data_IF_320275906512
#
_entry.id   IF_320275906512
#
_cell.length_a   1.000
_cell.length_b   1.000
_cell.length_c   1.000
_cell.angle_alpha   90.00
_cell.angle_beta   90.00
_cell.angle_gamma   90.00
#
_symmetry.space_group_name_H-M   'P 1'
#
loop_
_entity.id
_entity.type
_entity.pdbx_description
1 polymer ?
#
# COMPACT_ATOMS: atom_id res chain seq x y z
N UNK A 1 25.64 -0.96 16.77
CA UNK A 1 26.23 -1.87 15.42
C UNK A 1 25.39 -1.36 14.10
N UNK A 2 25.87 -0.54 13.30
CA UNK A 2 25.55 0.13 11.94
C UNK A 2 24.80 -1.51 11.25
N UNK A 3 24.23 -1.86 10.66
CA UNK A 3 24.15 -2.94 10.29
C UNK A 3 23.94 -2.84 9.15
N UNK A 4 24.61 -3.85 8.07
CA UNK A 4 24.38 -3.65 6.82
C UNK A 4 23.15 -4.05 6.03
N UNK A 5 23.08 -2.97 5.15
CA UNK A 5 21.76 -3.38 4.28
C UNK A 5 21.02 -5.06 4.05
N UNK A 6 22.13 -5.47 3.66
CA UNK A 6 22.14 -7.41 3.84
C UNK A 6 21.13 -7.80 5.24
N UNK A 7 22.10 -7.38 5.86
CA UNK A 7 21.59 -7.77 7.46
C UNK A 7 20.43 -7.10 7.69
N UNK A 8 19.89 -5.93 7.32
CA UNK A 8 18.70 -5.30 7.39
C UNK A 8 17.70 -6.09 6.61
N UNK A 9 17.97 -6.09 5.50
CA UNK A 9 17.10 -7.14 4.93
C UNK A 9 16.46 -8.60 5.30
N UNK A 10 17.70 -9.26 5.91
CA UNK A 10 17.15 -10.53 6.30
C UNK A 10 16.68 -10.26 8.13
N UNK A 11 16.94 -8.90 8.35
CA UNK A 11 16.22 -8.93 10.00
C UNK A 11 14.60 -8.53 9.71
N UNK A 12 14.36 -7.95 8.69
CA UNK A 12 12.95 -7.12 8.32
C UNK A 12 12.37 -8.60 7.69
N UNK A 13 12.88 -9.90 6.80
CA UNK A 13 12.57 -11.17 6.73
C UNK A 13 12.01 -12.01 7.49
N UNK A 14 12.66 -11.62 8.57
CA UNK A 14 12.66 -12.32 10.45
C UNK A 14 11.34 -11.64 11.08
N UNK A 15 11.08 -10.47 10.72
CA UNK A 15 10.14 -9.73 11.22
C UNK A 15 8.69 -9.83 10.79
N UNK A 16 8.56 -10.00 9.25
CA UNK A 16 7.83 -10.31 8.51
C UNK A 16 7.50 -11.82 8.74
N UNK A 17 8.22 -12.95 8.89
CA UNK A 17 7.77 -14.43 9.51
C UNK A 17 7.16 -14.60 10.93
N UNK A 18 7.88 -14.00 11.69
CA UNK A 18 6.83 -13.62 12.93
C UNK A 18 5.46 -13.09 13.15
N UNK A 19 5.53 -11.71 12.41
CA UNK A 19 4.11 -11.37 11.96
C UNK A 19 3.45 -12.04 11.89
N UNK A 20 3.87 -12.56 10.73
CA UNK A 20 2.76 -13.76 9.82
C UNK A 20 2.37 -15.12 10.79
N UNK A 21 3.59 -15.11 10.94
CA UNK A 21 2.98 -15.99 12.29
C UNK A 21 1.64 -15.90 13.82
N UNK A 22 2.65 -14.84 13.63
CA UNK A 22 1.48 -14.47 15.02
C UNK A 22 -0.15 -14.31 14.48
N UNK A 23 -0.06 -13.39 12.85
CA UNK A 23 -1.05 -13.32 12.29
C UNK A 23 -2.21 -14.79 12.11
N UNK A 24 -1.23 -16.07 11.63
CA UNK A 24 -2.04 -17.15 11.35
C UNK A 24 -2.59 -17.59 12.92
N UNK A 25 -1.66 -17.87 13.67
CA UNK A 25 -1.55 -18.48 15.02
C UNK A 25 -3.33 -17.63 15.97
N UNK A 26 -3.45 -16.64 15.69
CA UNK A 26 -4.77 -15.61 16.04
C UNK A 26 -5.71 -16.19 15.34
N UNK A 27 -5.56 -16.33 13.60
CA UNK A 27 -6.70 -16.09 13.20
C UNK A 27 -7.19 -17.82 13.18
N UNK A 28 -5.99 -18.73 13.66
CA UNK A 28 -6.82 -20.23 13.63
C UNK A 28 -7.51 -20.36 15.24
N UNK A 29 -6.97 -19.45 16.36
CA UNK A 29 -7.31 -19.00 17.57
C UNK A 29 -8.86 -18.89 17.66
N UNK A 30 -9.44 -18.00 16.57
CA UNK A 30 -10.24 -17.27 17.00
C UNK A 30 -11.51 -18.17 16.68
N UNK A 31 -11.72 -19.35 16.54
CA UNK A 31 -12.30 -20.02 15.96
C UNK A 31 -13.36 -19.61 15.12
N UNK A 32 -14.87 -19.90 15.43
CA UNK A 32 -16.18 -19.54 14.38
C UNK A 32 -16.54 -18.55 14.14
N UNK A 33 -15.64 -17.80 14.78
CA UNK A 33 -15.85 -16.34 14.30
C UNK A 33 -16.08 -16.25 12.93
N UNK A 34 -16.84 -14.81 12.46
CA UNK A 34 -16.73 -14.77 10.61
C UNK A 34 -15.67 -14.50 10.10
N UNK A 35 -15.12 -14.91 8.66
CA UNK A 35 -13.99 -14.95 8.44
C UNK A 35 -13.33 -13.02 8.40
N UNK A 36 -14.30 -12.11 8.02
CA UNK A 36 -13.71 -10.67 8.28
C UNK A 36 -13.32 -10.27 9.55
N UNK A 37 -13.99 -10.69 10.69
CA UNK A 37 -13.68 -10.73 12.16
C UNK A 37 -12.42 -11.18 12.35
N UNK A 38 -11.98 -12.42 12.29
CA UNK A 38 -10.89 -13.04 12.54
C UNK A 38 -9.55 -12.51 11.56
N UNK A 39 -9.65 -12.04 10.55
CA UNK A 39 -8.65 -11.36 9.55
C UNK A 39 -8.29 -10.09 9.96
N UNK A 40 -9.30 -9.52 10.51
CA UNK A 40 -9.04 -8.02 11.16
C UNK A 40 -8.20 -8.20 12.22
N UNK A 41 -8.86 -8.79 13.05
CA UNK A 41 -7.48 -9.53 14.57
C UNK A 41 -6.52 -9.86 14.56
N UNK A 42 -7.01 -10.73 13.41
CA UNK A 42 -5.01 -11.17 13.33
C UNK A 42 -4.40 -10.83 12.81
N UNK A 43 -4.67 -9.67 11.45
CA UNK A 43 -4.03 -8.59 10.99
C UNK A 43 -3.54 -7.54 12.06
N UNK A 44 -4.41 -7.02 12.85
CA UNK A 44 -3.98 -6.11 13.93
C UNK A 44 -2.85 -6.67 14.93
N UNK A 45 -3.03 -8.11 15.08
CA UNK A 45 -2.21 -9.09 16.13
C UNK A 45 -0.50 -8.59 15.20
N UNK A 46 -0.86 -8.61 14.04
CA UNK A 46 0.39 -9.19 13.33
C UNK A 46 1.02 -7.61 12.87
N UNK A 47 -0.04 -6.55 12.75
CA UNK A 47 0.76 -5.41 13.05
C UNK A 47 1.22 -4.85 14.37
N UNK A 48 0.71 -5.20 15.53
CA UNK A 48 1.49 -5.29 16.48
C UNK A 48 2.60 -5.63 16.81
N UNK A 49 2.90 -7.06 16.80
CA UNK A 49 4.35 -7.24 16.21
C UNK A 49 5.26 -6.78 16.00
N UNK A 50 4.81 -6.66 14.49
CA UNK A 50 5.80 -5.56 13.64
C UNK A 50 5.77 -4.07 14.30
N UNK A 51 5.04 -3.24 14.64
CA UNK A 51 4.93 -2.54 15.59
C UNK A 51 5.69 -2.18 17.05
N UNK A 52 5.86 -3.77 17.63
CA UNK A 52 7.08 -3.97 18.60
C UNK A 52 8.21 -4.02 18.28
N UNK A 53 8.49 -4.36 17.09
CA UNK A 53 10.14 -4.69 16.70
C UNK A 53 10.77 -3.26 16.19
N UNK A 54 9.58 -2.29 15.55
CA UNK A 54 10.21 -1.08 15.16
C UNK A 54 10.18 -0.20 16.29
N UNK A 55 10.27 -0.61 17.62
CA UNK A 55 10.09 0.12 18.57
C UNK A 55 11.71 -0.43 19.06
N UNK A 56 12.08 -1.54 19.16
CA UNK A 56 12.89 -2.79 19.24
C UNK A 56 13.99 -1.70 18.69
N UNK A 57 13.67 -1.95 17.13
CA UNK A 57 15.04 -1.31 16.58
C UNK A 57 14.77 0.33 16.11
N UNK A 58 14.48 1.33 16.99
CA UNK A 58 13.79 2.61 16.88
C UNK A 58 14.04 3.07 15.37
N UNK A 59 12.97 2.15 14.51
CA UNK A 59 12.77 3.04 13.20
C UNK A 59 11.73 2.09 13.36
N UNK A 60 10.43 3.00 12.56
CA UNK A 60 9.22 2.85 11.93
C UNK A 60 9.39 2.56 10.58
N UNK A 61 9.99 2.61 9.93
CA UNK A 61 10.55 2.21 8.15
C UNK A 61 10.08 0.61 8.21
N UNK A 62 10.72 -0.22 9.72
CA UNK A 62 10.42 -1.49 9.51
C UNK A 62 8.67 -1.84 9.03
N UNK A 63 8.12 -0.56 9.06
CA UNK A 63 6.42 -0.85 8.76
C UNK A 63 6.24 -0.75 6.99
N UNK A 64 7.24 -0.06 6.47
CA UNK A 64 7.30 0.40 4.93
C UNK A 64 6.76 -0.73 4.10
N UNK A 65 7.47 -1.67 3.94
CA UNK A 65 6.78 -3.00 3.51
C UNK A 65 5.36 -3.67 4.04
N UNK A 66 4.77 -3.33 4.60
CA UNK A 66 4.05 -4.39 5.50
C UNK A 66 2.85 -3.94 4.42
N UNK A 67 2.06 -3.05 4.37
CA UNK A 67 1.14 -2.95 2.93
C UNK A 67 1.05 -3.24 2.15
N UNK A 68 2.24 -3.89 1.49
CA UNK A 68 2.58 -4.85 0.16
C UNK A 68 2.35 -5.77 0.45
N UNK A 69 3.16 -6.86 0.98
CA UNK A 69 3.63 -7.69 1.62
C UNK A 69 1.95 -8.35 2.29
N UNK A 70 1.32 -7.67 2.81
CA UNK A 70 0.31 -8.44 3.87
C UNK A 70 -0.53 -8.90 3.04
N UNK A 71 -1.18 -7.83 1.94
CA UNK A 71 -2.15 -8.26 0.98
C UNK A 71 -1.91 -9.69 0.41
N UNK A 72 -0.45 -9.80 -0.33
CA UNK A 72 -0.17 -11.06 -0.66
C UNK A 72 -0.11 -12.00 0.41
N UNK A 73 0.41 -12.60 1.03
CA UNK A 73 0.39 -13.19 2.34
C UNK A 73 -1.38 -13.75 2.28
N UNK A 74 -2.21 -12.59 2.42
CA UNK A 74 -3.52 -13.21 2.81
C UNK A 74 -4.20 -13.42 1.85
N UNK A 75 -3.84 -12.80 0.05
CA UNK A 75 -4.34 -13.64 -0.80
C UNK A 75 -4.10 -15.19 -0.80
N UNK A 76 -2.93 -15.07 -0.94
CA UNK A 76 -2.31 -16.77 -0.73
C UNK A 76 -2.70 -17.60 0.46
N UNK A 77 -2.93 -16.95 1.65
CA UNK A 77 -3.94 -17.73 2.78
C UNK A 77 -4.98 -18.24 2.25
N UNK A 78 -5.70 -17.68 1.80
CA UNK A 78 -7.08 -18.16 1.80
C UNK A 78 -7.45 -18.75 0.07
N UNK A 79 -6.55 -18.50 -0.77
CA UNK A 79 -6.32 -19.83 -1.93
C UNK A 79 -6.09 -20.81 -1.69
N UNK A 80 -5.23 -21.24 -0.50
CA UNK A 80 -5.04 -22.67 -0.63
C UNK A 80 -6.03 -23.27 -0.64
N UNK A 81 -7.10 -23.02 0.23
CA UNK A 81 -8.62 -23.91 0.80
C UNK A 81 -9.52 -23.53 -0.27
N UNK A 82 -9.21 -23.11 -1.75
CA UNK A 82 -10.35 -22.31 -3.06
C UNK A 82 -10.36 -23.17 -3.94
N UNK A 83 -11.51 -23.79 -4.56
CA UNK A 83 -11.29 -23.82 -5.76
C UNK A 83 -11.28 -22.96 -6.81
N UNK A 84 -9.94 -23.31 -8.01
CA UNK A 84 -9.52 -22.22 -8.36
C UNK A 84 -10.67 -21.74 -10.09
N UNK A 85 -11.42 -21.15 -9.25
CA UNK A 85 -11.70 -20.26 -11.16
C UNK A 85 -11.08 -19.48 -11.66
N UNK A 86 -11.19 -18.94 -12.79
CA UNK A 86 -10.58 -18.13 -13.92
C UNK A 86 -10.95 -16.64 -13.28
N UNK A 87 -12.38 -16.17 -12.64
CA UNK A 87 -12.30 -15.13 -11.90
C UNK A 87 -11.23 -14.97 -10.41
N UNK A 88 -11.40 -15.71 -9.66
CA UNK A 88 -10.43 -15.68 -8.69
C UNK A 88 -8.95 -15.38 -9.41
N UNK A 89 -8.28 -16.41 -10.23
CA UNK A 89 -6.66 -16.46 -10.56
C UNK A 89 -6.93 -14.82 -11.46
N UNK A 90 -7.54 -13.91 -12.10
CA UNK A 90 -7.38 -13.21 -12.18
C UNK A 90 -6.81 -11.65 -11.13
N UNK A 91 -7.97 -12.17 -10.46
CA UNK A 91 -8.02 -11.03 -9.39
C UNK A 91 -6.51 -11.49 -8.08
N UNK A 92 -5.84 -12.36 -8.25
CA UNK A 92 -4.61 -13.15 -7.70
C UNK A 92 -3.77 -12.78 -7.99
N UNK A 93 -3.60 -12.45 -9.69
CA UNK A 93 -2.71 -12.20 -10.51
C UNK A 93 -2.27 -10.73 -10.47
N UNK A 94 -3.32 -9.54 -10.48
CA UNK A 94 -4.08 -9.08 -10.27
C UNK A 94 -3.18 -8.14 -9.06
N UNK A 95 -3.64 -8.68 -7.59
CA UNK A 95 -2.77 -8.00 -6.12
C UNK A 95 -1.45 -8.80 -6.17
N UNK A 96 -0.83 -9.74 -6.82
CA UNK A 96 0.64 -10.18 -6.53
C UNK A 96 1.68 -9.23 -7.45
N UNK A 97 0.83 -9.01 -8.67
CA UNK A 97 1.49 -8.35 -9.60
C UNK A 97 1.83 -6.92 -9.05
N UNK A 98 0.77 -6.28 -8.64
CA UNK A 98 1.16 -4.56 -7.94
C UNK A 98 1.78 -4.99 -6.77
N UNK A 99 1.89 -6.09 -5.62
CA UNK A 99 2.12 -6.32 -4.40
C UNK A 99 3.35 -6.01 -4.79
N UNK A 100 4.18 -7.26 -5.48
CA UNK A 100 5.63 -7.62 -5.68
C UNK A 100 6.03 -6.73 -6.52
N UNK A 101 5.76 -5.45 -7.47
CA UNK A 101 6.25 -4.65 -7.91
C UNK A 101 6.53 -3.60 -6.52
N UNK A 102 5.11 -3.16 -6.31
CA UNK A 102 5.18 -2.31 -5.13
C UNK A 102 6.58 -2.51 -3.90
N UNK A 103 6.59 -3.38 -3.33
CA UNK A 103 7.70 -4.20 -2.46
C UNK A 103 9.11 -4.10 -3.51
N UNK A 104 9.05 -4.28 -4.43
CA UNK A 104 10.18 -4.14 -4.99
C UNK A 104 10.73 -3.06 -5.33
N UNK A 105 10.11 -1.58 -4.97
CA UNK A 105 10.17 -0.04 -6.05
C UNK A 105 10.61 -0.10 -4.25
N UNK A 106 10.33 -0.33 -3.19
CA UNK A 106 10.76 -0.37 -1.95
C UNK A 106 11.80 -0.87 -1.58
N UNK A 107 11.99 -2.22 -1.85
CA UNK A 107 13.55 -2.64 -1.60
C UNK A 107 14.75 -1.87 -2.24
N UNK A 108 14.62 -1.57 -3.87
CA UNK A 108 14.91 -0.48 -4.47
C UNK A 108 15.69 0.27 -3.67
N UNK A 109 14.72 1.50 -2.80
CA UNK A 109 15.39 2.71 -2.47
C UNK A 109 15.64 2.30 -0.79
N UNK A 110 15.55 1.15 -0.34
CA UNK A 110 15.85 0.71 0.93
C UNK A 110 17.18 0.57 1.08
N UNK A 111 17.69 1.63 2.43
CA UNK A 111 18.63 2.10 2.84
C UNK A 111 19.67 1.45 4.01
N UNK A 112 18.78 0.01 4.36
CA UNK A 112 18.64 -0.25 5.34
C UNK A 112 18.25 0.26 6.99
N UNK A 113 17.83 -0.70 8.02
CA UNK A 113 17.44 0.08 9.30
C UNK A 113 18.29 1.24 9.86
N UNK A 114 19.53 1.30 9.46
CA UNK A 114 20.11 2.49 10.00
C UNK A 114 19.65 4.16 9.51
N UNK A 115 18.55 3.87 8.60
CA UNK A 115 17.89 5.09 7.77
C UNK A 115 16.18 4.99 8.24
N UNK A 116 15.78 5.80 8.86
CA UNK A 116 14.31 6.05 8.86
C UNK A 116 13.41 7.13 8.00
N UNK A 117 12.64 6.53 7.36
CA UNK A 117 11.82 7.57 6.32
C UNK A 117 11.81 9.16 6.66
N UNK A 118 11.69 9.93 6.17
CA UNK A 118 11.81 11.52 6.72
C UNK A 118 10.49 11.88 7.09
N UNK A 119 9.57 11.19 6.76
CA UNK A 119 8.47 11.10 7.61
C UNK A 119 7.70 10.54 8.99
N UNK A 120 8.77 9.86 9.03
CA UNK A 120 8.74 9.52 10.99
C UNK A 120 9.26 9.99 11.70
N UNK A 121 10.78 10.71 10.97
CA UNK A 121 11.05 11.07 11.46
C UNK A 121 10.70 12.77 12.00
N UNK A 122 10.09 13.29 10.85
CA UNK A 122 9.58 14.72 11.39
C UNK A 122 8.00 14.39 12.21
N UNK A 123 7.47 13.62 12.03
CA UNK A 123 6.34 13.38 12.94
C UNK A 123 7.06 12.95 14.46
N UNK A 124 8.29 12.29 14.87
CA UNK A 124 8.78 12.54 15.88
C UNK A 124 9.26 13.49 16.59
N UNK A 125 9.94 14.41 15.93
CA UNK A 125 10.19 16.02 16.33
C UNK A 125 8.71 16.66 16.52
N UNK A 126 7.94 16.42 15.89
CA UNK A 126 6.71 17.35 16.02
C UNK A 126 5.75 17.07 17.14
N UNK A 127 5.64 15.56 17.57
CA UNK A 127 5.07 14.99 18.52
C UNK A 127 5.59 14.64 19.78
N UNK A 128 7.43 14.29 19.75
CA UNK A 128 8.25 14.67 20.98
C UNK A 128 7.57 13.38 21.70
N UNK A 129 7.03 13.76 23.33
CA UNK A 129 6.14 12.68 23.96
C UNK A 129 5.65 11.88 23.38
N UNK A 130 4.72 12.07 22.74
CA UNK A 130 3.47 11.40 22.21
C UNK A 130 3.76 10.68 20.97
N UNK A 131 4.67 10.40 20.49
CA UNK A 131 5.56 9.83 19.32
C UNK A 131 5.06 8.34 19.75
N UNK A 132 5.21 7.67 20.50
CA UNK A 132 4.83 5.97 20.58
C UNK A 132 3.37 5.91 20.13
N UNK A 133 2.32 6.77 20.47
CA UNK A 133 0.91 6.49 20.33
C UNK A 133 1.04 7.32 18.45
N UNK A 134 1.45 7.88 17.78
CA UNK A 134 1.67 8.38 16.62
C UNK A 134 2.44 7.39 15.95
N UNK A 135 2.92 6.59 15.75
CA UNK A 135 3.88 5.51 15.67
C UNK A 135 2.99 4.45 15.47
N UNK A 136 2.34 4.22 16.66
CA UNK A 136 1.56 2.60 16.72
C UNK A 136 -0.11 2.98 15.56
N UNK A 137 -0.35 4.47 16.31
CA UNK A 137 -1.92 4.33 15.48
C UNK A 137 -1.58 5.19 14.01
N UNK A 138 -1.03 6.02 14.07
CA UNK A 138 -0.87 7.26 12.68
C UNK A 138 -0.28 5.95 11.54
N UNK A 139 0.87 5.20 11.76
CA UNK A 139 1.95 5.02 10.87
C UNK A 139 2.16 3.50 10.66
N UNK A 140 1.23 2.55 11.75
CA UNK A 140 1.28 0.99 12.09
C UNK A 140 -0.57 0.67 11.50
N UNK A 141 -1.57 0.93 12.62
CA UNK A 141 -2.72 0.58 12.52
C UNK A 141 -3.76 1.54 11.19
N UNK A 142 -3.40 2.89 11.22
CA UNK A 142 -4.64 3.42 10.41
C UNK A 142 -4.23 2.63 9.05
N UNK A 143 -3.03 2.76 8.49
CA UNK A 143 -2.24 1.93 7.39
C UNK A 143 -2.58 0.04 7.08
N UNK A 144 -3.10 -0.54 8.06
CA UNK A 144 -3.31 -1.50 8.32
C UNK A 144 -4.67 -1.69 8.07
N UNK A 145 -5.34 -0.71 8.74
CA UNK A 145 -6.86 -1.23 8.70
C UNK A 145 -7.52 -0.31 7.15
N UNK A 146 -6.64 0.48 7.04
CA UNK A 146 -7.54 0.69 5.24
C UNK A 146 -7.04 -0.29 4.18
N UNK A 147 -5.48 -0.82 4.41
CA UNK A 147 -4.71 -1.89 3.72
C UNK A 147 -5.77 -3.35 3.47
N UNK A 148 -6.25 -3.67 4.70
CA UNK A 148 -7.18 -4.68 4.64
C UNK A 148 -8.43 -4.49 4.56
N UNK A 149 -9.08 -3.28 4.73
CA UNK A 149 -10.66 -3.01 3.59
C UNK A 149 -10.10 -2.87 2.51
N UNK A 150 -8.99 -3.16 1.99
CA UNK A 150 -9.12 -2.80 0.38
C UNK A 150 -9.04 -4.60 0.24
N UNK A 151 -8.23 -5.34 0.83
CA UNK A 151 -8.06 -6.49 0.50
C UNK A 151 -9.36 -7.29 0.79
N UNK A 152 -10.58 -6.89 1.51
CA UNK A 152 -11.32 -7.78 1.97
C UNK A 152 -12.27 -8.15 1.19
N UNK A 153 -12.36 -7.72 -0.05
CA UNK A 153 -13.42 -7.44 -1.17
C UNK A 153 -12.64 -9.01 -1.85
N UNK A 154 -11.22 -9.30 -1.92
CA UNK A 154 -10.62 -10.08 -2.32
C UNK A 154 -10.80 -11.36 -1.47
N UNK A 155 -10.67 -11.84 -0.42
CA UNK A 155 -11.03 -12.24 0.40
C UNK A 155 -12.50 -13.00 -0.10
N UNK A 156 -13.37 -12.49 -0.02
CA UNK A 156 -14.97 -12.73 -0.02
C UNK A 156 -15.65 -13.47 -1.65
N UNK A 157 -14.37 -12.50 -2.58
CA UNK A 157 -14.08 -13.46 -4.05
C UNK A 157 -13.52 -14.89 -3.63
N UNK A 158 -12.21 -14.91 -2.94
CA UNK A 158 -11.69 -15.99 -2.62
C UNK A 158 -12.44 -17.18 -2.18
N UNK A 159 -13.69 -17.13 -0.87
CA UNK A 159 -14.46 -17.44 -0.04
C UNK A 159 -15.88 -17.71 -1.09
N UNK A 160 -15.93 -17.16 -1.80
CA UNK A 160 -17.44 -17.07 -2.69
C UNK A 160 -17.54 -18.03 -4.29
N UNK A 161 -18.36 -17.39 -4.89
CA UNK A 161 -18.45 -18.00 -6.13
C UNK A 161 -18.84 -17.41 -6.99
N UNK A 162 -17.35 -16.14 -7.47
CA UNK A 162 -17.29 -15.56 -8.29
C UNK A 162 -17.91 -15.73 -9.63
N UNK A 163 -18.68 -14.84 -10.52
CA UNK A 163 -18.85 -15.02 -11.86
C UNK A 163 -17.12 -14.20 -13.09
N UNK A 164 -17.35 -15.14 -13.83
CA UNK A 164 -16.70 -13.76 -14.62
C UNK A 164 -17.00 -13.47 -16.14
N UNK A 165 -17.08 -11.82 -16.42
CA UNK A 165 -18.19 -11.43 -17.02
C UNK A 165 -17.13 -10.06 -17.63
N UNK A 166 -17.80 -9.35 -18.71
CA UNK A 166 -16.87 -8.62 -19.29
C UNK A 166 -16.52 -7.36 -18.54
N UNK A 167 -17.09 -7.40 -17.08
CA UNK A 167 -16.98 -6.08 -16.17
C UNK A 167 -15.97 -6.31 -15.64
N UNK A 168 -15.92 -7.71 -15.12
CA UNK A 168 -14.40 -8.57 -14.72
C UNK A 168 -12.93 -8.52 -15.25
N UNK A 169 -13.49 -8.69 -16.29
CA UNK A 169 -12.14 -8.41 -17.33
C UNK A 169 -11.78 -7.25 -17.19
N UNK A 170 -13.09 -6.02 -17.72
CA UNK A 170 -12.39 -4.78 -17.57
C UNK A 170 -11.61 -4.42 -16.53
N UNK A 171 -11.86 -4.53 -15.33
CA UNK A 171 -11.12 -4.29 -14.62
C UNK A 171 -10.11 -4.56 -13.88
N UNK A 172 -9.88 -6.06 -14.66
CA UNK A 172 -8.69 -6.38 -14.37
C UNK A 172 -7.43 -5.63 -15.02
N UNK A 173 -8.19 -5.76 -16.27
CA UNK A 173 -6.99 -4.85 -17.29
C UNK A 173 -6.80 -3.13 -15.99
N UNK A 174 -7.79 -2.30 -15.93
CA UNK A 174 -7.88 -1.29 -15.02
C UNK A 174 -6.69 -1.44 -14.34
N UNK A 175 -6.65 -2.35 -13.05
CA UNK A 175 -6.02 -2.87 -12.06
C UNK A 175 -4.44 -3.31 -12.56
N UNK A 176 -3.91 -3.71 -13.93
CA UNK A 176 -3.07 -3.89 -14.59
C UNK A 176 -2.40 -2.72 -14.84
N UNK A 177 -3.56 -2.11 -15.39
CA UNK A 177 -2.81 -0.42 -16.18
C UNK A 177 -2.53 0.83 -15.16
N UNK A 178 -3.30 0.17 -13.64
CA UNK A 178 -3.15 1.00 -12.50
C UNK A 178 -1.87 0.81 -11.75
N UNK A 179 -1.32 -0.76 -11.67
CA UNK A 179 0.21 -0.93 -11.30
C UNK A 179 1.09 -1.11 -12.37
N UNK A 180 0.93 -0.72 -13.41
CA UNK A 180 1.93 -0.10 -14.55
C UNK A 180 2.25 1.27 -14.36
N UNK A 181 1.36 1.87 -14.35
CA UNK A 181 1.49 3.42 -14.48
C UNK A 181 2.08 4.10 -12.76
N UNK A 182 1.71 3.80 -12.11
CA UNK A 182 2.73 3.16 -10.42
C UNK A 182 4.09 3.12 -10.87
N UNK A 183 4.44 2.10 -11.59
CA UNK A 183 5.65 0.94 -12.19
C UNK A 183 6.69 2.54 -12.95
N UNK A 184 5.79 3.26 -13.98
CA UNK A 184 6.35 3.61 -14.93
C UNK A 184 6.55 5.38 -14.46
N UNK A 185 6.01 5.45 -13.13
CA UNK A 185 5.79 6.83 -12.26
C UNK A 185 7.59 6.55 -11.04
N UNK A 186 7.13 5.34 -11.12
CA UNK A 186 8.25 5.26 -10.20
C UNK A 186 9.40 5.29 -10.86
N UNK A 187 9.44 4.87 -11.75
CA UNK A 187 11.19 4.63 -12.69
C UNK A 187 11.55 5.81 -13.28
N UNK A 188 10.28 7.08 -13.85
CA UNK A 188 10.66 8.24 -13.84
C UNK A 188 10.98 9.09 -12.59
N UNK A 189 10.55 8.93 -11.47
CA UNK A 189 11.32 9.23 -10.42
C UNK A 189 12.65 8.93 -9.96
N UNK A 190 13.22 7.78 -10.01
CA UNK A 190 14.40 7.49 -9.82
C UNK A 190 15.32 7.61 -10.91
N UNK A 191 14.92 7.52 -12.21
CA UNK A 191 15.58 8.54 -13.21
C UNK A 191 16.18 9.83 -12.97
N UNK A 192 14.93 10.61 -12.58
CA UNK A 192 14.84 11.74 -12.18
C UNK A 192 15.75 12.46 -11.13
N UNK A 193 15.76 11.19 -9.99
CA UNK A 193 16.32 11.36 -8.55
C UNK A 193 18.25 10.84 -9.29
N UNK A 194 18.77 10.15 -9.74
CA UNK A 194 20.00 9.57 -10.03
C UNK A 194 20.68 11.25 -11.33
N UNK A 195 19.90 11.61 -12.18
CA UNK A 195 20.16 12.57 -12.64
C UNK A 195 20.57 13.62 -11.96
N UNK A 196 20.80 13.28 -10.51
CA UNK A 196 21.27 15.05 -9.88
C UNK A 196 20.44 16.57 -10.24
N UNK A 197 19.78 16.44 -10.79
CA UNK A 197 19.09 17.81 -10.77
C UNK A 197 18.16 18.32 -9.57
N UNK A 198 18.63 19.15 -9.41
CA UNK A 198 18.11 19.77 -7.60
C UNK A 198 16.68 20.08 -8.46
N UNK A 199 15.74 20.66 -7.29
CA UNK A 199 14.10 20.47 -7.44
C UNK A 199 13.26 19.54 -7.25
N UNK A 200 12.69 19.35 -7.70
CA UNK A 200 11.92 18.67 -8.22
C UNK A 200 11.05 17.39 -9.61
N UNK A 201 10.81 17.04 -9.89
CA UNK A 201 10.26 16.26 -11.02
C UNK A 201 8.99 16.85 -12.05
N UNK A 202 8.88 17.45 -13.43
CA UNK A 202 7.70 17.64 -13.50
C UNK A 202 8.09 17.21 -15.04
N UNK A 203 8.72 16.10 -15.45
CA UNK A 203 8.29 15.57 -16.28
C UNK A 203 8.25 14.22 -17.15
N UNK A 204 7.80 13.30 -18.10
CA UNK A 204 7.02 12.26 -18.37
C UNK A 204 5.68 12.41 -17.48
N UNK A 205 4.82 11.46 -17.22
CA UNK A 205 3.65 11.36 -16.31
C UNK A 205 3.34 12.33 -15.53
N UNK A 206 4.74 12.83 -14.86
CA UNK A 206 4.83 14.07 -13.60
C UNK A 206 4.07 15.53 -14.36
N UNK A 207 4.80 15.64 -15.55
CA UNK A 207 3.81 17.01 -16.36
C UNK A 207 2.37 16.86 -16.36
N UNK A 208 1.74 16.12 -16.34
CA UNK A 208 0.44 15.93 -16.40
C UNK A 208 -0.47 15.51 -14.85
N UNK A 209 -0.09 15.06 -14.20
CA UNK A 209 -0.29 15.29 -12.40
C UNK A 209 1.39 14.68 -11.82
N UNK A 210 0.73 15.61 -10.61
CA UNK A 210 1.89 15.35 -9.33
C UNK A 210 1.81 14.58 -8.95
N UNK A 211 0.94 13.73 -8.73
CA UNK A 211 1.31 12.00 -8.29
C UNK A 211 0.42 11.05 -8.88
N UNK A 212 1.37 10.96 -10.05
CA UNK A 212 0.69 10.31 -11.02
C UNK A 212 0.54 8.10 -10.62
N UNK A 213 1.48 8.29 -9.54
CA UNK A 213 1.99 6.75 -8.42
C UNK A 213 0.95 6.62 -7.67
N UNK A 214 0.28 7.94 -7.03
CA UNK A 214 -1.10 7.95 -6.07
C UNK A 214 -1.97 7.81 -6.60
N UNK A 215 -2.49 8.52 -8.20
CA UNK A 215 -3.18 8.09 -8.85
C UNK A 215 -3.40 6.40 -9.46
N UNK A 216 -2.55 5.94 -9.43
CA UNK A 216 -2.32 4.63 -10.36
C UNK A 216 -2.86 3.87 -8.68
N UNK A 217 -2.33 4.03 -7.50
CA UNK A 217 -2.32 3.11 -6.34
C UNK A 217 -4.15 3.30 -6.08
N UNK A 218 -4.93 4.24 -6.08
CA UNK A 218 -6.04 4.48 -6.01
C UNK A 218 -7.07 3.57 -7.05
N UNK A 219 -6.62 4.12 -8.09
CA UNK A 219 -6.95 2.90 -9.41
C UNK A 219 -6.70 1.89 -9.00
N UNK A 220 -6.12 1.45 -8.65
CA UNK A 220 -5.98 -0.19 -8.67
C UNK A 220 -7.01 -0.65 -7.58
N UNK A 221 -7.00 -0.15 -6.30
CA UNK A 221 -8.08 -0.34 -5.69
C UNK A 221 -9.14 -0.40 -5.65
N UNK A 222 -9.53 0.79 -6.70
CA UNK A 222 -11.05 0.88 -7.16
C UNK A 222 -11.28 -0.06 -8.37
N UNK A 223 -10.86 -0.45 -9.29
CA UNK A 223 -10.25 -1.70 -9.63
C UNK A 223 -10.66 -3.05 -9.44
N UNK A 224 -10.36 -3.42 -7.97
CA UNK A 224 -10.29 -4.63 -6.70
C UNK A 224 -11.94 -4.84 -6.62
N UNK A 225 -12.25 -3.34 -5.57
CA UNK A 225 -13.23 -3.03 -5.33
C UNK A 225 -15.02 -3.39 -6.20
N UNK A 226 -14.59 -2.94 -7.95
CA UNK A 226 -15.47 -2.84 -8.84
C UNK A 226 -15.68 -4.22 -9.59
N UNK A 227 -14.18 -4.90 -9.54
CA UNK A 227 -14.12 -6.55 -10.18
C UNK A 227 -15.06 -7.14 -9.50
N UNK A 228 -15.16 -7.14 -8.02
CA UNK A 228 -15.99 -8.09 -6.77
C UNK A 228 -17.04 -7.59 -7.33
N UNK A 229 -17.68 -6.10 -6.89
CA UNK A 229 -18.76 -5.72 -7.61
C UNK A 229 -19.59 -6.56 -8.72
N UNK A 230 -18.82 -6.50 -9.63
CA UNK A 230 -19.09 -7.26 -11.51
C UNK A 230 -19.55 -8.88 -10.98
N UNK A 231 -18.29 -9.43 -9.94
CA UNK A 231 -18.65 -10.96 -9.67
C UNK A 231 -19.21 -11.27 -8.76
N UNK A 232 -19.42 -10.88 -7.71
CA UNK A 232 -20.35 -11.35 -6.68
C UNK A 232 -21.76 -10.34 -5.95
N UNK A 233 -21.72 -9.36 -7.49
CA UNK A 233 -22.49 -8.46 -7.15
C UNK A 233 -22.49 -7.27 -6.12
N UNK A 234 -23.60 -6.04 -6.35
CA UNK A 234 -23.00 -4.59 -5.82
C UNK A 234 -23.21 -5.22 -3.82
N UNK A 235 -22.27 -4.99 -2.93
CA UNK A 235 -22.01 -4.61 -1.43
C UNK A 235 -21.07 -3.43 -1.17
N UNK A 236 -21.85 -2.35 -0.31
CA UNK A 236 -20.54 -1.08 0.19
C UNK A 236 -19.31 -1.98 0.84
N UNK A 237 -19.46 -3.43 0.95
CA UNK A 237 -17.96 -3.91 1.81
C UNK A 237 -17.37 -3.64 1.06
N UNK A 238 -17.36 -3.89 -0.25
CA UNK A 238 -16.59 -4.11 -1.63
C UNK A 238 -15.94 -2.82 -1.82
N UNK A 239 -16.73 -1.35 -1.70
CA UNK A 239 -16.11 -0.20 -2.27
C UNK A 239 -15.37 0.73 -0.59
N UNK A 240 -15.87 0.34 0.46
CA UNK A 240 -15.65 1.01 1.59
C UNK A 240 -13.66 1.03 1.41
N UNK A 241 -12.90 -0.12 1.33
CA UNK A 241 -11.44 0.25 1.58
C UNK A 241 -11.05 1.07 0.27
N UNK A 242 -11.64 0.92 -0.90
CA UNK A 242 -11.11 2.14 -1.89
C UNK A 242 -11.55 3.59 -1.51
N UNK A 243 -12.30 3.63 -1.32
CA UNK A 243 -12.60 4.34 -0.94
C UNK A 243 -12.14 5.14 0.50
N UNK A 244 -11.88 4.41 1.37
CA UNK A 244 -10.33 5.06 2.34
C UNK A 244 -9.28 5.35 2.15
N UNK A 245 -9.11 4.50 1.09
CA UNK A 245 -7.74 4.68 0.85
C UNK A 245 -7.39 6.07 -0.06
N UNK A 246 -8.42 6.23 -0.88
CA UNK A 246 -8.95 7.19 -1.59
C UNK A 246 -8.64 8.68 -0.63
N UNK A 247 -9.80 8.53 0.52
CA UNK A 247 -9.39 9.17 1.29
C UNK A 247 -8.33 9.43 2.48
N UNK A 248 -6.96 8.73 2.62
CA UNK A 248 -6.11 8.25 2.78
C UNK A 248 -4.49 9.04 2.03
N UNK A 249 -4.90 8.87 0.73
CA UNK A 249 -4.39 9.87 -0.11
C UNK A 249 -4.68 10.89 -0.11
N UNK A 250 -5.70 11.66 -0.29
CA UNK A 250 -6.16 13.27 -0.48
C UNK A 250 -5.65 13.99 0.93
N UNK A 251 -6.14 13.42 2.03
CA UNK A 251 -6.06 13.92 3.26
C UNK A 251 -4.86 14.55 3.67
N UNK A 252 -4.07 13.24 3.52
CA UNK A 252 -2.62 12.83 4.44
C UNK A 252 -1.69 12.27 3.35
N UNK A 253 -1.50 11.65 2.51
CA UNK A 253 -0.19 11.77 2.06
C UNK A 253 -0.17 12.46 0.39
N UNK A 254 -0.74 12.79 0.01
CA UNK A 254 -0.72 14.50 -0.99
C UNK A 254 -0.23 15.48 0.14
N UNK A 255 -1.13 15.88 1.45
CA UNK A 255 -0.69 16.88 2.02
C UNK A 255 0.51 17.07 2.56
N UNK A 256 1.30 15.78 2.87
CA UNK A 256 2.57 15.69 4.01
C UNK A 256 3.54 15.94 2.14
N UNK A 257 3.37 15.30 1.27
CA UNK A 257 3.98 14.73 -0.35
C UNK A 257 4.60 16.80 -0.67
N UNK A 258 3.16 17.22 -0.74
CA UNK A 258 3.46 18.79 -1.61
C UNK A 258 4.03 19.36 -0.24
N UNK A 259 4.16 19.52 0.94
CA UNK A 259 4.15 20.38 1.76
C UNK A 259 5.51 20.01 2.14
N UNK A 260 6.32 19.29 1.72
CA UNK A 260 7.76 18.74 1.42
C UNK A 260 8.16 19.36 0.29
N UNK A 261 7.60 19.59 -0.99
CA UNK A 261 8.08 20.14 -2.46
C UNK A 261 7.93 21.65 -2.20
N UNK A 262 6.39 22.24 -1.44
CA UNK A 262 6.93 23.64 -0.94
C UNK A 262 7.71 24.61 -0.76
N UNK A 263 8.47 24.05 -0.33
CA UNK A 263 9.73 24.41 0.40
C UNK A 263 10.72 24.51 -1.34
N UNK A 264 10.72 24.23 -2.69
CA UNK A 264 11.67 24.29 -3.36
C UNK A 264 10.73 25.01 -4.51
N UNK A 265 11.85 26.10 -4.93
CA UNK A 265 11.60 26.88 -5.78
C UNK A 265 11.18 26.55 -6.91
N UNK A 266 9.86 27.36 -8.14
CA UNK A 266 9.13 27.20 -8.69
C UNK A 266 8.09 26.07 -8.63
N UNK A 267 8.07 25.69 -7.39
CA UNK A 267 6.86 24.67 -7.28
C UNK A 267 5.69 24.99 -6.69
N UNK A 268 5.32 26.25 -6.45
CA UNK A 268 4.02 27.19 -6.38
C UNK A 268 3.15 27.06 -8.19
N UNK A 269 4.24 27.35 -9.17
CA UNK A 269 4.10 27.28 -10.15
C UNK A 269 3.87 26.45 -11.00
N UNK A 270 4.14 25.34 -10.86
CA UNK A 270 3.98 23.69 -10.98
C UNK A 270 2.83 23.72 -10.22
N UNK A 271 1.90 24.01 -9.57
CA UNK A 271 0.65 23.31 -8.47
C UNK A 271 0.04 24.39 -9.70
N UNK A 272 0.04 25.20 -10.10
CA UNK A 272 -0.52 26.03 -10.83
C UNK A 272 -1.14 25.58 -12.22
N UNK A 273 -0.32 24.85 -12.31
CA UNK A 273 -0.08 24.21 -14.40
C UNK A 273 -0.72 23.13 -14.73
N UNK A 274 0.04 21.53 -12.85
CA UNK A 274 -0.45 20.41 -12.86
C UNK A 274 -1.42 20.12 -12.48
N UNK A 275 -2.34 19.45 -12.40
CA UNK A 275 -3.27 19.41 -11.57
C UNK A 275 -2.67 17.80 -10.89
N UNK A 276 -3.79 17.47 -9.86
CA UNK A 276 -2.76 16.70 -8.63
C UNK A 276 -2.66 15.67 -8.54
N UNK A 277 -4.02 15.05 -9.23
CA UNK A 277 -4.23 13.56 -10.02
C UNK A 277 -4.53 13.40 -11.22
N UNK A 278 -5.62 13.45 -11.64
CA UNK A 278 -6.29 13.50 -12.80
C UNK A 278 -5.05 14.14 -14.23
N UNK A 279 -4.82 13.60 -14.76
CA UNK A 279 -4.01 13.59 -15.74
C UNK A 279 -4.87 15.00 -17.35
N UNK A 280 -5.50 15.93 -16.51
CA UNK A 280 -6.16 16.25 -17.59
C UNK A 280 -5.70 17.57 -17.82
N UNK A 281 -5.80 18.31 -18.66
CA UNK A 281 -4.85 19.65 -19.11
C UNK A 281 -5.56 20.40 -18.84
N UNK A 282 -4.75 21.40 -17.85
CA UNK A 282 -5.27 22.93 -16.48
C UNK A 282 -5.17 23.90 -17.38
N UNK A 283 -6.05 24.24 -18.28
CA UNK A 283 -6.57 25.93 -19.52
C UNK A 283 -5.79 26.68 -18.50
#
# INVERSE_FOLDING_TARGET
MKSSRGLSFLLLTVVYLVATAVGVVVYLWLGDMPTWAKLLIADIAATVATFLCSVVFKNASVYDPYWSVAPIVIVYAFLWNTEITAAKLLMVIAVTLWGVRLTANWAYTFHGLNHQDWRYTMLQEKTGALYPFVNFLGIHLVPTLVVYACVLPVVYLLEGNPSLNAGTVIFFVCALGAATLQGVADCQMHRFRKSGRGGFIRDGLWKYSRHPNYLGEISMWWSVALFAVCSLGFSWVYLFGAAANTCLFLFISIPLAEGRQARKEGFADYKKQTRMLLPVYKK
#
